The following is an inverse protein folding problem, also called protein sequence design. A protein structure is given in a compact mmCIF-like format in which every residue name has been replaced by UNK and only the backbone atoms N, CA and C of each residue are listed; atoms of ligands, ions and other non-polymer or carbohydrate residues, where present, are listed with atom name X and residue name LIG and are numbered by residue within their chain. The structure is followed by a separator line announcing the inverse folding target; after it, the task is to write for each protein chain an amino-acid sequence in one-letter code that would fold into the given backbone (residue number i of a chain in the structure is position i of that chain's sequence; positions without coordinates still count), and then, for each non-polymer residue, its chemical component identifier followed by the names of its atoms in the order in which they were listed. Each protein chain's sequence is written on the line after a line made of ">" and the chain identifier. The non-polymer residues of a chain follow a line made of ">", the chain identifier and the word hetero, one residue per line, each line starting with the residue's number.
data_IF_907879562275
#
_entry.id   IF_907879562275
#
_cell.length_a   1.000
_cell.length_b   1.000
_cell.length_c   1.000
_cell.angle_alpha   90.00
_cell.angle_beta   90.00
_cell.angle_gamma   90.00
#
_symmetry.space_group_name_H-M   'P 1'
#
loop_
_entity.id
_entity.type
_entity.pdbx_description
1 polymer ?
#
# COMPACT_ATOMS: atom_id res chain seq x y z
N UNK A 1 -16.86 -2.94 -0.56
CA UNK A 1 -17.13 -2.36 -2.06
C UNK A 1 -18.13 -3.63 -2.41
N UNK A 2 -19.21 -3.06 -3.10
CA UNK A 2 -20.44 -3.42 -3.48
C UNK A 2 -19.45 -4.69 -4.77
N UNK A 3 -20.10 -5.18 -4.99
CA UNK A 3 -20.15 -6.14 -6.96
C UNK A 3 -20.52 -5.30 -7.90
N UNK A 4 -19.62 -5.17 -8.87
CA UNK A 4 -19.84 -4.23 -9.69
C UNK A 4 -18.97 -4.45 -11.19
N UNK A 5 -18.78 -3.45 -12.51
CA UNK A 5 -17.73 -3.47 -13.06
C UNK A 5 -16.38 -3.38 -12.71
N UNK A 6 -16.83 -2.35 -11.92
CA UNK A 6 -15.33 -1.71 -10.82
C UNK A 6 -14.60 -2.86 -10.33
N UNK A 7 -15.24 -3.60 -9.71
CA UNK A 7 -15.34 -4.81 -8.45
C UNK A 7 -14.08 -5.82 -9.28
N UNK A 8 -15.08 -5.92 -10.73
CA UNK A 8 -14.84 -6.92 -11.74
C UNK A 8 -13.20 -6.93 -12.24
N UNK A 9 -12.80 -5.22 -12.42
CA UNK A 9 -11.87 -5.27 -13.39
C UNK A 9 -10.95 -4.64 -12.19
N UNK A 10 -11.00 -4.29 -10.42
CA UNK A 10 -10.03 -4.48 -9.61
C UNK A 10 -9.34 -6.39 -9.57
N UNK A 11 -10.73 -6.97 -9.27
CA UNK A 11 -10.42 -8.44 -9.45
C UNK A 11 -9.35 -9.07 -10.58
N UNK A 12 -10.29 -8.81 -11.46
CA UNK A 12 -9.07 -8.76 -12.82
C UNK A 12 -7.58 -9.00 -13.16
N UNK A 13 -7.68 -7.69 -12.46
CA UNK A 13 -6.27 -6.85 -12.60
C UNK A 13 -4.76 -7.96 -11.50
N UNK A 14 -5.83 -7.88 -10.12
CA UNK A 14 -5.23 -8.53 -8.85
C UNK A 14 -4.90 -10.02 -9.50
N UNK A 15 -5.98 -10.66 -10.21
CA UNK A 15 -5.85 -12.01 -10.54
C UNK A 15 -4.83 -11.82 -11.01
N UNK A 16 -4.51 -11.69 -12.48
CA UNK A 16 -3.57 -11.37 -13.80
C UNK A 16 -2.46 -11.44 -13.08
N UNK A 17 -1.87 -11.00 -11.94
CA UNK A 17 -0.53 -10.59 -11.56
C UNK A 17 -0.16 -11.71 -10.35
N UNK A 18 -0.80 -12.23 -9.57
CA UNK A 18 -1.13 -12.88 -8.70
C UNK A 18 -1.45 -14.00 -8.19
N UNK A 19 -1.69 -14.48 -9.41
CA UNK A 19 -1.92 -16.16 -9.98
C UNK A 19 -0.84 -16.83 -9.75
N UNK A 20 -0.87 -17.90 -9.66
CA UNK A 20 0.00 -18.97 -9.39
C UNK A 20 1.51 -18.93 -10.24
N UNK A 21 0.58 -18.70 -11.89
CA UNK A 21 1.83 -18.96 -12.25
C UNK A 21 2.76 -17.07 -12.79
N UNK A 22 2.32 -16.22 -12.20
CA UNK A 22 2.65 -15.05 -12.30
C UNK A 22 3.38 -14.91 -11.41
N UNK A 23 3.16 -15.26 -9.58
CA UNK A 23 3.85 -15.49 -8.96
C UNK A 23 5.46 -15.54 -9.12
N UNK A 24 5.50 -16.88 -9.53
CA UNK A 24 7.07 -17.44 -9.86
C UNK A 24 8.16 -16.04 -10.32
N UNK A 25 7.54 -15.26 -11.12
CA UNK A 25 8.57 -14.12 -11.87
C UNK A 25 9.15 -13.45 -10.43
N UNK A 26 8.31 -13.79 -9.09
CA UNK A 26 9.03 -12.75 -8.27
C UNK A 26 9.61 -13.38 -7.24
N UNK A 27 10.00 -14.90 -7.62
CA UNK A 27 10.81 -15.66 -7.12
C UNK A 27 12.07 -15.23 -6.74
N UNK A 28 13.01 -15.04 -7.60
CA UNK A 28 14.34 -14.18 -7.53
C UNK A 28 14.46 -13.31 -6.31
N UNK A 29 13.38 -12.22 -6.25
CA UNK A 29 13.08 -11.27 -5.52
C UNK A 29 13.40 -11.80 -4.31
N UNK A 30 11.76 -12.44 -4.26
CA UNK A 30 11.85 -13.36 -2.99
C UNK A 30 12.54 -13.80 -1.85
N UNK A 31 13.46 -14.96 -2.82
CA UNK A 31 14.83 -15.20 -2.51
C UNK A 31 15.93 -14.22 -2.14
N UNK A 32 16.15 -13.61 -2.77
CA UNK A 32 17.29 -12.43 -2.73
C UNK A 32 17.02 -11.66 -1.21
N UNK A 33 15.57 -11.40 -1.04
CA UNK A 33 15.02 -10.68 0.46
C UNK A 33 15.34 -11.77 1.60
N UNK A 34 14.38 -12.78 1.09
CA UNK A 34 14.78 -13.86 2.46
C UNK A 34 16.16 -14.45 2.34
N UNK A 35 16.99 -14.33 2.30
CA UNK A 35 18.41 -14.51 2.34
C UNK A 35 19.39 -12.79 3.00
N UNK A 36 18.68 -12.00 2.91
CA UNK A 36 18.69 -10.93 3.65
C UNK A 36 18.16 -11.09 4.83
N UNK A 37 16.86 -11.13 4.99
CA UNK A 37 15.93 -11.18 6.74
C UNK A 37 16.72 -12.60 7.23
N UNK A 38 17.53 -13.65 6.56
CA UNK A 38 17.62 -14.52 7.52
C UNK A 38 19.04 -13.70 8.24
N UNK A 39 19.78 -13.16 7.26
CA UNK A 39 21.17 -12.39 7.33
C UNK A 39 21.27 -11.73 8.97
N UNK A 40 19.88 -10.76 8.70
CA UNK A 40 19.46 -10.14 9.87
C UNK A 40 19.30 -10.64 10.87
N UNK A 41 18.61 -11.31 11.18
CA UNK A 41 17.78 -12.48 11.66
C UNK A 41 18.63 -13.32 13.38
N UNK A 42 20.14 -13.52 11.87
CA UNK A 42 21.01 -14.74 12.84
C UNK A 42 21.64 -13.45 13.37
N UNK A 43 22.61 -11.93 13.03
CA UNK A 43 22.82 -11.03 13.23
C UNK A 43 22.60 -10.03 14.76
N UNK A 44 21.00 -10.57 14.37
CA UNK A 44 20.08 -9.74 15.60
C UNK A 44 19.03 -10.39 15.73
N UNK A 45 18.66 -11.26 16.42
CA UNK A 45 17.86 -12.46 16.58
C UNK A 45 16.24 -11.53 17.40
N UNK A 46 16.66 -10.55 18.77
CA UNK A 46 15.83 -9.96 19.67
C UNK A 46 14.43 -9.06 18.45
N UNK A 47 15.08 -8.63 17.34
CA UNK A 47 14.56 -7.36 16.36
C UNK A 47 13.84 -8.18 15.10
N UNK A 48 12.99 -9.66 15.52
CA UNK A 48 12.17 -10.24 14.72
C UNK A 48 11.64 -9.26 13.80
N UNK A 49 10.88 -8.95 14.47
CA UNK A 49 9.10 -7.89 14.08
C UNK A 49 9.78 -6.79 12.90
N UNK A 50 10.98 -6.39 13.28
CA UNK A 50 11.59 -4.46 12.42
C UNK A 50 12.46 -5.66 11.59
N UNK A 51 13.06 -6.18 11.73
CA UNK A 51 13.56 -7.54 10.36
C UNK A 51 12.36 -7.96 9.24
N UNK A 52 11.38 -8.22 9.92
CA UNK A 52 10.39 -8.32 8.81
C UNK A 52 9.57 -7.41 8.28
N UNK A 53 9.11 -6.44 8.96
CA UNK A 53 9.00 -5.25 9.00
C UNK A 53 9.59 -4.56 7.37
N UNK A 54 11.04 -4.50 7.38
CA UNK A 54 11.97 -3.91 6.68
C UNK A 54 11.80 -4.76 5.28
N UNK A 55 11.96 -6.02 5.42
CA UNK A 55 11.28 -7.09 4.55
C UNK A 55 9.99 -6.91 3.39
N UNK A 56 9.16 -7.02 4.14
CA UNK A 56 7.82 -6.14 3.58
C UNK A 56 8.02 -4.74 2.77
N UNK A 57 8.88 -4.04 3.54
CA UNK A 57 8.89 -2.59 2.79
C UNK A 57 9.84 -2.68 1.46
N UNK A 58 10.55 -3.45 1.53
CA UNK A 58 11.67 -3.46 0.45
C UNK A 58 10.82 -4.33 -0.83
N UNK A 59 9.92 -5.24 -0.54
CA UNK A 59 8.93 -6.41 -1.78
C UNK A 59 8.09 -5.61 -1.81
N UNK A 60 7.48 -4.46 -0.86
CA UNK A 60 6.49 -3.52 -1.51
C UNK A 60 6.88 -2.90 -2.74
N UNK A 61 8.39 -1.96 -2.55
CA UNK A 61 8.56 -1.36 -3.03
C UNK A 61 9.31 -1.69 -4.70
N UNK A 62 9.61 -2.69 -4.49
CA UNK A 62 10.78 -3.67 -5.38
C UNK A 62 11.97 -2.69 -5.62
N UNK A 63 12.58 -2.41 -4.55
CA UNK A 63 13.87 -1.54 -4.57
C UNK A 63 14.97 -2.15 -3.32
N UNK A 64 16.12 -2.24 -3.89
CA UNK A 64 17.16 -2.15 -2.93
C UNK A 64 16.93 -1.30 -1.67
N UNK A 65 17.47 -1.26 -0.05
CA UNK A 65 17.03 -0.67 0.59
C UNK A 65 18.25 0.48 0.67
N UNK A 66 19.03 0.80 -0.56
CA UNK A 66 19.95 1.95 -0.99
C UNK A 66 18.80 2.92 -1.75
N UNK A 67 18.00 2.20 -2.19
CA UNK A 67 17.33 2.55 -3.53
C UNK A 67 15.80 3.48 -2.68
N UNK A 68 15.67 3.13 -1.92
CA UNK A 68 14.23 3.71 -1.04
C UNK A 68 15.03 4.78 -0.32
N UNK A 69 15.23 5.31 -0.13
CA UNK A 69 15.86 6.44 0.11
C UNK A 69 16.06 8.02 -1.07
N UNK A 70 16.44 7.08 -1.74
CA UNK A 70 17.07 8.40 -3.50
C UNK A 70 15.67 9.05 -4.08
N UNK A 71 14.29 8.47 -3.97
CA UNK A 71 13.74 8.10 -5.08
C UNK A 71 12.13 8.54 -4.72
N UNK A 72 11.46 8.10 -3.68
CA UNK A 72 10.38 8.45 -3.14
C UNK A 72 9.93 9.75 -2.64
N UNK A 73 11.16 10.56 -2.65
CA UNK A 73 11.46 12.16 -1.99
C UNK A 73 10.94 11.85 -0.34
N UNK A 74 10.73 11.05 0.21
CA UNK A 74 10.72 10.43 1.38
C UNK A 74 12.32 10.22 2.51
N UNK A 75 12.24 10.70 3.15
CA UNK A 75 13.08 9.77 4.42
C UNK A 75 12.34 8.66 4.97
N UNK A 76 13.69 7.69 5.15
CA UNK A 76 13.13 6.58 5.98
C UNK A 76 12.22 6.66 7.20
N UNK A 77 12.54 7.41 8.21
CA UNK A 77 11.26 7.95 9.05
C UNK A 77 10.03 8.00 8.70
N UNK A 78 10.24 9.00 7.71
CA UNK A 78 8.88 9.52 6.90
C UNK A 78 8.08 8.11 6.26
N UNK A 79 8.84 7.17 5.71
CA UNK A 79 7.78 6.09 5.11
C UNK A 79 7.41 5.02 6.39
N UNK A 80 8.20 5.12 7.27
CA UNK A 80 8.16 4.07 8.52
C UNK A 80 6.26 4.84 9.30
N UNK A 81 6.50 5.79 9.34
CA UNK A 81 5.51 6.64 10.10
C UNK A 81 4.84 6.69 9.01
N UNK A 82 4.09 6.81 7.75
CA UNK A 82 3.46 6.83 6.65
C UNK A 82 2.46 5.20 6.93
N UNK A 83 3.57 4.24 6.77
CA UNK A 83 3.12 2.91 7.51
C UNK A 83 2.42 2.38 8.44
N UNK A 84 2.89 2.95 9.40
CA UNK A 84 2.28 2.88 11.12
C UNK A 84 1.07 3.39 10.86
N UNK A 85 0.75 4.90 10.67
CA UNK A 85 -0.61 5.50 10.38
C UNK A 85 -1.18 4.74 9.15
N UNK A 86 -0.78 3.50 8.14
CA UNK A 86 -1.09 3.08 7.72
C UNK A 86 -2.18 2.01 7.91
N UNK A 87 -1.31 1.51 8.79
CA UNK A 87 -1.90 -0.04 9.67
C UNK A 87 -2.79 0.37 10.87
N UNK A 88 -2.33 1.30 11.45
CA UNK A 88 -3.63 2.04 12.53
C UNK A 88 -4.87 1.70 11.76
N UNK A 89 -4.99 3.07 10.70
CA UNK A 89 -6.19 2.83 9.97
C UNK A 89 -6.95 1.87 9.29
N UNK A 90 -6.02 0.70 9.08
CA UNK A 90 -6.72 -0.36 8.59
C UNK A 90 -7.15 -0.95 10.04
N UNK A 91 -6.35 -1.24 10.94
CA UNK A 91 -6.57 -2.16 11.89
C UNK A 91 -8.44 -1.45 12.63
N UNK A 92 -8.13 -0.35 12.80
CA UNK A 92 -10.09 0.43 13.57
C UNK A 92 -10.65 0.12 12.13
N UNK A 93 -10.64 0.35 11.13
CA UNK A 93 -11.79 -0.08 9.67
C UNK A 93 -11.67 -1.59 9.70
N UNK A 94 -10.89 -2.45 10.27
CA UNK A 94 -11.80 -3.86 10.00
C UNK A 94 -12.06 -4.36 11.12
N UNK A 95 -11.76 -3.41 12.42
CA UNK A 95 -12.34 -4.35 13.51
C UNK A 95 -13.86 -3.93 13.47
N UNK A 96 -14.36 -5.19 13.36
CA UNK A 96 -15.83 -4.58 13.58
C UNK A 96 -17.17 -4.26 14.91
N UNK A 97 -18.15 -3.36 14.27
CA UNK A 97 -18.09 -2.47 15.41
C UNK A 97 -17.52 -1.34 15.90
N UNK A 98 -16.48 -0.95 15.25
CA UNK A 98 -15.98 0.27 15.69
C UNK A 98 -16.55 1.67 15.94
N UNK A 99 -17.65 1.25 14.94
CA UNK A 99 -18.82 2.37 14.36
C UNK A 99 -19.80 2.55 14.83
N UNK A 100 -20.77 2.79 15.48
CA UNK A 100 -22.17 3.26 15.51
C UNK A 100 -22.34 3.16 14.26
N UNK A 101 -22.05 3.61 13.23
CA UNK A 101 -22.58 3.91 11.45
C UNK A 101 -22.30 2.67 10.80
N UNK A 102 -21.74 1.78 11.24
CA UNK A 102 -21.91 0.44 10.44
C UNK A 102 -23.01 -0.30 10.73
N UNK A 103 -23.77 -0.27 11.78
CA UNK A 103 -24.75 -0.31 11.96
C UNK A 103 -26.26 0.31 11.96
N UNK A 104 -26.02 1.43 11.91
CA UNK A 104 -26.89 2.35 11.88
C UNK A 104 -26.56 3.56 10.87
N UNK A 105 -26.96 3.52 9.51
CA UNK A 105 -26.11 4.16 8.30
C UNK A 105 -26.62 5.42 8.20
N UNK A 106 -27.95 5.79 8.82
CA UNK A 106 -28.49 7.10 8.49
C UNK A 106 -27.49 7.92 10.17
N UNK A 107 -26.34 7.71 10.82
CA UNK A 107 -25.99 8.26 11.71
C UNK A 107 -24.84 9.06 10.68
N UNK A 108 -24.47 8.50 9.25
CA UNK A 108 -23.54 9.52 8.47
C UNK A 108 -23.94 10.68 8.02
N UNK A 109 -25.01 11.37 8.33
CA UNK A 109 -25.49 12.47 8.35
C UNK A 109 -25.15 13.63 9.36
N UNK A 110 -25.13 12.96 10.52
CA UNK A 110 -24.80 13.54 11.92
C UNK A 110 -23.68 14.69 11.60
N UNK A 111 -23.88 15.65 11.99
CA UNK A 111 -22.73 17.02 12.09
C UNK A 111 -21.85 16.62 12.85
N UNK A 112 -20.80 16.81 12.53
CA UNK A 112 -19.15 16.70 13.11
C UNK A 112 -19.49 17.09 14.79
N UNK A 113 -19.79 18.21 14.49
CA UNK A 113 -19.99 18.73 16.30
C UNK A 113 -20.93 17.99 17.16
N UNK A 114 -21.50 16.94 16.68
CA UNK A 114 -22.43 16.29 17.26
C UNK A 114 -21.59 15.23 18.50
N UNK A 115 -22.38 15.31 19.51
CA UNK A 115 -21.85 13.95 20.59
C UNK A 115 -22.01 12.56 19.92
N UNK A 116 -20.51 11.68 20.05
CA UNK A 116 -20.54 10.35 19.61
C UNK A 116 -19.98 10.72 17.80
N UNK A 117 -20.34 11.89 16.96
CA UNK A 117 -19.67 11.71 16.11
C UNK A 117 -18.45 11.66 15.56
N UNK A 118 -17.40 11.65 16.80
CA UNK A 118 -16.03 11.45 16.28
C UNK A 118 -15.66 10.66 15.24
N UNK A 119 -16.35 9.56 14.56
CA UNK A 119 -15.97 8.76 13.16
C UNK A 119 -15.92 9.39 11.85
N UNK A 120 -16.56 10.55 12.15
CA UNK A 120 -16.34 11.66 10.75
C UNK A 120 -14.61 12.22 10.50
N UNK A 121 -14.13 12.53 11.66
CA UNK A 121 -13.25 13.03 12.35
C UNK A 121 -11.88 11.66 11.24
N UNK A 122 -12.24 10.74 12.65
CA UNK A 122 -11.85 9.34 11.97
C UNK A 122 -11.56 9.01 10.35
N UNK A 123 -13.10 9.01 9.97
CA UNK A 123 -13.13 9.05 8.45
C UNK A 123 -12.26 10.30 7.49
N UNK A 124 -12.33 11.44 7.87
CA UNK A 124 -11.58 12.39 7.27
C UNK A 124 -9.95 12.05 7.30
N UNK A 125 -9.61 11.50 8.82
CA UNK A 125 -8.02 11.56 8.64
C UNK A 125 -7.83 10.27 8.48
N UNK A 126 -8.60 9.02 8.43
CA UNK A 126 -8.07 8.05 7.33
C UNK A 126 -8.39 8.33 5.86
N UNK A 127 -8.63 9.27 4.99
CA UNK A 127 -8.93 9.55 3.76
C UNK A 127 -7.72 9.87 3.47
N UNK A 128 -7.34 10.95 4.32
CA UNK A 128 -6.08 11.64 4.09
C UNK A 128 -5.08 10.79 4.19
N UNK A 129 -4.70 10.01 5.39
CA UNK A 129 -3.62 8.76 5.50
C UNK A 129 -3.89 7.78 4.53
N UNK A 130 -4.94 7.19 3.52
CA UNK A 130 -4.98 6.38 2.83
C UNK A 130 -4.68 6.97 1.24
N UNK A 131 -4.84 8.59 0.99
CA UNK A 131 -4.61 9.44 -0.14
C UNK A 131 -2.84 9.46 0.26
N UNK A 132 -2.36 9.71 0.89
CA UNK A 132 -0.65 10.07 1.04
C UNK A 132 -0.13 8.50 0.96
N UNK A 133 -0.57 7.68 1.46
CA UNK A 133 0.05 6.44 1.49
C UNK A 133 -0.11 5.23 0.60
N UNK A 134 -1.14 5.68 -0.30
CA UNK A 134 -1.63 4.98 -1.60
C UNK A 134 -1.50 5.33 -3.08
N UNK A 135 -1.66 6.86 -2.85
CA UNK A 135 -1.56 7.49 -4.19
C UNK A 135 -0.20 8.23 -4.57
N UNK A 136 0.68 8.46 -3.50
CA UNK A 136 1.50 9.65 -3.57
C UNK A 136 2.47 8.54 -4.17
N UNK A 137 3.08 7.17 -3.79
CA UNK A 137 3.57 6.12 -4.59
C UNK A 137 3.60 6.03 -6.04
N UNK A 138 2.38 5.47 -5.99
CA UNK A 138 1.86 5.76 -7.46
C UNK A 138 2.06 6.76 -8.32
N UNK A 139 1.49 8.07 -7.74
CA UNK A 139 1.91 9.26 -8.60
C UNK A 139 3.60 9.61 -8.87
N UNK A 140 4.43 8.88 -7.98
CA UNK A 140 5.90 9.00 -8.10
C UNK A 140 6.22 8.19 -9.00
N UNK A 141 5.85 6.94 -9.04
CA UNK A 141 5.98 5.85 -9.59
C UNK A 141 5.45 6.50 -11.55
N UNK A 142 4.26 6.97 -11.46
CA UNK A 142 3.67 7.67 -12.72
C UNK A 142 4.69 8.60 -13.81
N UNK A 143 5.59 9.51 -12.58
CA UNK A 143 6.24 10.47 -12.90
C UNK A 143 7.59 10.16 -13.50
N UNK A 144 8.10 9.10 -12.41
CA UNK A 144 9.47 8.59 -12.82
C UNK A 144 9.38 7.65 -14.44
N UNK A 145 8.15 6.87 -14.50
CA UNK A 145 7.99 6.28 -15.39
C UNK A 145 7.72 7.19 -16.94
N UNK A 146 7.31 8.75 -16.88
CA UNK A 146 7.15 9.79 -18.06
C UNK A 146 8.50 9.96 -18.10
N UNK A 147 9.50 9.98 -17.31
CA UNK A 147 11.38 10.64 -17.21
C UNK A 147 12.22 9.32 -17.36
N UNK A 148 11.67 8.26 -17.91
CA UNK A 148 12.06 6.70 -18.28
C UNK A 148 13.29 6.58 -17.30
N UNK A 149 13.33 7.03 -16.15
CA UNK A 149 13.88 6.53 -14.78
C UNK A 149 12.94 5.35 -14.43
N UNK A 150 12.53 5.02 -14.39
CA UNK A 150 11.87 3.43 -13.72
C UNK A 150 12.58 2.13 -13.38
N UNK A 151 11.92 1.45 -12.38
CA UNK A 151 12.11 -0.18 -12.78
C UNK A 151 11.22 -0.90 -12.85
N UNK A 152 11.49 -2.25 -13.33
CA UNK A 152 9.99 -3.20 -13.31
C UNK A 152 9.02 -3.12 -11.85
N UNK A 153 8.00 -2.40 -11.93
CA UNK A 153 7.13 -2.46 -10.51
C UNK A 153 5.95 -3.22 -10.72
N UNK A 154 4.98 -3.46 -9.59
CA UNK A 154 3.77 -3.73 -10.30
C UNK A 154 2.80 -2.58 -10.32
N UNK A 155 3.25 -1.42 -10.03
CA UNK A 155 2.69 -0.30 -10.38
C UNK A 155 2.99 0.36 -11.61
N UNK A 156 4.27 0.14 -11.92
CA UNK A 156 4.71 0.61 -13.27
C UNK A 156 3.84 -0.35 -14.65
N UNK A 157 3.99 -1.90 -14.65
CA UNK A 157 3.20 -2.65 -15.29
C UNK A 157 1.83 -1.97 -15.38
N UNK A 158 1.24 -1.59 -13.88
CA UNK A 158 -0.23 -1.35 -14.59
C UNK A 158 -0.58 -0.19 -15.23
N UNK A 159 0.38 1.13 -14.77
CA UNK A 159 1.07 1.94 -15.67
C UNK A 159 1.31 1.67 -17.33
N UNK A 160 1.74 0.88 -17.39
CA UNK A 160 1.95 0.66 -18.77
C UNK A 160 1.02 -0.15 -19.46
N UNK A 161 0.49 -1.55 -18.85
CA UNK A 161 -1.15 -1.60 -19.36
C UNK A 161 -2.07 -0.52 -19.33
N UNK A 162 -2.20 0.12 -18.85
CA UNK A 162 -3.29 1.31 -18.48
C UNK A 162 -2.83 2.36 -20.36
N UNK A 163 -1.51 2.50 -19.96
CA UNK A 163 -1.35 3.21 -21.54
C UNK A 163 -1.54 2.26 -22.97
N UNK A 164 -1.03 1.32 -22.63
CA UNK A 164 -1.69 0.47 -23.85
C UNK A 164 -2.80 0.06 -23.99
N UNK A 165 -3.62 0.14 -23.36
CA UNK A 165 -5.02 0.04 -23.34
C UNK A 165 -5.61 1.14 -23.43
N UNK A 166 -5.30 2.61 -23.42
CA UNK A 166 -5.61 3.55 -24.29
C UNK A 166 -6.78 4.36 -23.30
N UNK A 167 -6.56 3.89 -22.18
CA UNK A 167 -7.17 5.07 -20.52
C UNK A 167 -6.50 6.47 -20.65
N UNK A 168 -7.30 7.19 -20.88
CA UNK A 168 -6.35 8.27 -20.21
C UNK A 168 -6.14 8.49 -18.79
N UNK A 169 -5.16 8.88 -18.18
CA UNK A 169 -4.61 8.90 -16.73
C UNK A 169 -5.68 9.99 -15.92
#
# INVERSE_FOLDING_TARGET
>A
MPYGSFWRNIRRALYQRFNSDAVSQFRPVLLQETHKLLKRLTASPDDVVEHIRLTIQVLKCVRDENHIRHRSGYSRDELVMLEDNLAKAFEMIYAPGSYLVESFPFLRYVPVWFPGANFQKDAADFKEIFSTGLHKPFDVTSKNMRSGEYLSSLASSLVQQAQAEGEPD
#
